data_IF_695766548018
#
_entry.id   IF_695766548018
#
_cell.length_a   1.000
_cell.length_b   1.000
_cell.length_c   1.000
_cell.angle_alpha   90.00
_cell.angle_beta   90.00
_cell.angle_gamma   90.00
#
_symmetry.space_group_name_H-M   'P 1'
#
loop_
_entity.id
_entity.type
_entity.pdbx_description
1 polymer ?
#
# COMPACT_ATOMS: atom_id res chain seq x y z
N UNK A 1 -8.56 12.71 25.25
CA UNK A 1 -6.97 13.00 25.32
C UNK A 1 -6.63 14.02 24.39
N UNK A 2 -6.62 13.81 23.09
CA UNK A 2 -5.50 15.13 22.35
C UNK A 2 -5.91 15.85 21.76
N UNK A 3 -7.61 16.16 22.27
CA UNK A 3 -7.96 17.13 22.35
C UNK A 3 -7.32 17.55 23.97
N UNK A 4 -7.52 17.48 24.71
CA UNK A 4 -7.19 17.62 26.35
C UNK A 4 -5.58 18.06 26.06
N UNK A 5 -5.06 17.52 25.39
CA UNK A 5 -3.27 18.19 25.66
C UNK A 5 -3.30 19.23 24.80
N UNK A 6 -4.33 19.59 23.67
CA UNK A 6 -4.25 20.53 22.14
C UNK A 6 -4.82 21.83 23.11
N UNK A 7 -6.06 21.92 24.37
CA UNK A 7 -6.31 22.95 24.78
C UNK A 7 -5.20 23.04 26.36
N UNK A 8 -4.88 21.92 26.61
CA UNK A 8 -3.91 22.25 27.88
C UNK A 8 -2.16 23.09 27.57
N UNK A 9 -2.24 22.56 26.21
CA UNK A 9 -1.17 23.41 25.59
C UNK A 9 0.18 22.36 25.58
N UNK A 10 -0.06 21.36 25.78
CA UNK A 10 0.98 20.00 26.48
C UNK A 10 1.33 19.47 25.02
N UNK A 11 2.61 20.00 24.93
CA UNK A 11 4.07 19.06 24.08
C UNK A 11 5.22 18.87 24.91
N UNK A 12 4.89 17.41 24.99
CA UNK A 12 5.94 16.27 25.88
C UNK A 12 6.00 15.25 24.76
N UNK A 13 7.22 14.09 25.75
CA UNK A 13 6.95 12.71 24.64
C UNK A 13 6.02 12.25 25.33
N UNK A 14 5.24 12.54 26.12
CA UNK A 14 3.90 12.02 26.46
C UNK A 14 2.91 12.61 25.10
N UNK A 15 2.95 13.42 24.48
CA UNK A 15 1.77 14.06 23.59
C UNK A 15 2.53 13.19 22.40
N UNK A 16 3.50 13.43 22.32
CA UNK A 16 3.79 12.75 21.00
C UNK A 16 3.69 11.12 21.26
N UNK A 17 3.95 10.68 22.25
CA UNK A 17 3.24 9.10 22.06
C UNK A 17 1.75 9.01 21.62
N UNK A 18 0.55 9.73 22.19
CA UNK A 18 -0.58 9.79 22.21
C UNK A 18 -1.04 9.92 20.90
N UNK A 19 -0.52 10.90 19.97
CA UNK A 19 -0.80 11.13 18.74
C UNK A 19 0.06 10.17 17.65
N UNK A 20 0.81 9.50 17.47
CA UNK A 20 1.63 8.02 17.08
C UNK A 20 0.72 7.07 17.19
N UNK A 21 0.88 6.62 18.33
CA UNK A 21 -0.83 5.86 19.19
C UNK A 21 -1.83 6.29 18.05
N UNK A 22 -2.64 7.16 18.00
CA UNK A 22 -3.95 7.53 17.80
C UNK A 22 -3.60 7.73 16.00
N UNK A 23 -2.87 8.16 15.39
CA UNK A 23 -2.71 8.10 13.84
C UNK A 23 -2.16 6.55 13.19
N UNK A 24 -1.65 6.05 14.31
CA UNK A 24 -1.91 4.25 14.06
C UNK A 24 -3.06 3.63 14.08
N UNK A 25 -3.88 3.69 14.98
CA UNK A 25 -5.15 3.47 15.33
C UNK A 25 -6.18 3.59 13.84
N UNK A 26 -6.18 5.34 13.40
CA UNK A 26 -6.46 5.91 12.44
C UNK A 26 -6.48 4.85 11.21
N UNK A 27 -5.09 5.11 11.01
CA UNK A 27 -5.15 3.59 10.20
C UNK A 27 -5.53 2.50 10.18
N UNK A 28 -5.65 1.91 10.75
CA UNK A 28 -6.10 0.34 11.01
C UNK A 28 -7.41 0.83 10.77
N UNK A 29 -8.31 1.67 11.34
CA UNK A 29 -10.07 2.20 11.25
C UNK A 29 -10.37 2.50 10.03
N UNK A 30 -9.51 2.88 8.67
CA UNK A 30 -9.19 3.86 7.56
C UNK A 30 -9.66 5.23 7.83
N UNK A 31 -9.38 5.96 8.75
CA UNK A 31 -10.18 7.50 8.87
C UNK A 31 -8.57 8.19 8.70
N UNK A 32 -8.59 8.19 7.49
CA UNK A 32 -7.08 8.83 6.53
C UNK A 32 -7.48 10.65 7.14
N UNK A 33 -8.77 11.45 7.47
CA UNK A 33 -8.67 12.88 7.95
C UNK A 33 -7.87 13.06 9.22
N UNK A 34 -8.77 12.08 10.30
CA UNK A 34 -7.51 11.83 11.58
C UNK A 34 -5.95 11.59 11.48
N UNK A 35 -5.61 10.46 10.75
CA UNK A 35 -4.69 10.32 10.35
C UNK A 35 -3.67 12.05 10.09
N UNK A 36 -4.18 12.58 9.18
CA UNK A 36 -3.58 13.77 8.48
C UNK A 36 -3.66 14.46 9.31
N UNK A 37 -4.71 15.09 10.04
CA UNK A 37 -4.17 15.47 11.83
C UNK A 37 -3.41 15.39 12.33
N UNK A 38 -3.13 14.26 12.16
CA UNK A 38 -2.05 13.53 13.63
C UNK A 38 -0.91 13.72 13.02
N UNK A 39 -0.67 13.89 11.76
CA UNK A 39 0.87 13.89 10.64
C UNK A 39 1.09 15.38 11.54
N UNK A 40 0.41 16.33 10.93
CA UNK A 40 0.15 18.04 10.75
C UNK A 40 0.84 18.47 12.34
N UNK A 41 -0.16 17.77 13.51
CA UNK A 41 0.74 17.99 14.84
C UNK A 41 2.08 17.02 15.22
N UNK A 42 2.00 16.36 14.78
CA UNK A 42 3.28 15.62 14.83
C UNK A 42 4.62 16.48 14.34
N UNK A 43 4.27 17.25 13.30
CA UNK A 43 5.39 17.05 12.53
C UNK A 43 5.70 19.19 13.35
N UNK A 44 4.87 19.53 14.45
CA UNK A 44 4.82 20.66 14.67
C UNK A 44 5.52 20.42 16.23
N UNK A 45 4.82 19.41 16.78
CA UNK A 45 5.53 18.62 18.06
C UNK A 45 7.41 18.25 18.25
N UNK A 46 7.78 17.20 16.94
CA UNK A 46 8.96 17.13 16.53
C UNK A 46 9.88 18.07 16.73
N UNK A 47 9.32 19.14 16.32
CA UNK A 47 9.94 20.50 16.24
C UNK A 47 10.38 21.57 17.46
N UNK A 48 9.92 20.62 18.67
CA UNK A 48 9.69 21.33 19.79
C UNK A 48 10.91 21.07 20.89
N UNK A 49 11.24 21.85 21.27
CA UNK A 49 13.06 21.35 22.01
C UNK A 49 12.71 20.60 23.30
N UNK A 50 11.59 21.15 24.07
CA UNK A 50 11.28 19.89 25.30
C UNK A 50 11.38 18.61 24.57
N UNK A 51 11.10 18.02 23.51
CA UNK A 51 11.25 17.09 23.26
C UNK A 51 12.24 15.81 23.07
N UNK A 52 12.46 14.55 23.49
CA UNK A 52 13.18 13.77 23.26
C UNK A 52 13.45 13.17 21.76
N UNK A 53 13.74 13.55 20.90
CA UNK A 53 14.13 12.45 19.56
C UNK A 53 14.14 11.54 19.33
N UNK A 54 15.38 11.02 20.07
CA UNK A 54 15.13 9.43 20.66
C UNK A 54 14.10 8.63 20.49
N UNK A 55 13.24 9.02 21.25
CA UNK A 55 12.17 8.45 21.88
C UNK A 55 10.83 8.12 20.58
N UNK A 56 10.90 9.05 20.06
CA UNK A 56 9.64 9.42 18.85
C UNK A 56 10.23 8.76 17.56
N UNK A 57 8.85 8.59 17.03
CA UNK A 57 9.03 7.30 15.54
C UNK A 57 8.72 8.07 14.67
N UNK A 58 9.94 8.90 14.17
CA UNK A 58 9.93 9.96 13.73
C UNK A 58 10.09 9.14 12.13
N UNK A 59 11.17 8.46 11.92
CA UNK A 59 11.23 7.93 10.57
C UNK A 59 10.24 7.10 10.04
N UNK A 60 9.48 6.05 10.95
CA UNK A 60 8.08 5.52 10.26
C UNK A 60 7.27 6.49 10.30
N UNK A 61 6.75 8.06 10.32
CA UNK A 61 5.93 8.85 10.57
C UNK A 61 5.90 9.58 8.90
N UNK A 62 7.63 9.51 9.02
CA UNK A 62 7.88 10.19 7.74
C UNK A 62 7.80 9.33 6.59
N UNK A 63 7.94 8.27 6.93
CA UNK A 63 7.48 7.20 5.60
C UNK A 63 5.97 7.20 5.25
N UNK A 64 5.77 6.79 6.33
CA UNK A 64 3.88 7.06 6.09
C UNK A 64 3.56 8.34 5.08
N UNK A 65 4.17 9.29 5.79
CA UNK A 65 3.78 10.75 5.04
C UNK A 65 4.27 10.95 3.80
N UNK A 66 5.58 10.11 3.58
CA UNK A 66 5.54 10.24 1.92
C UNK A 66 4.54 9.11 1.35
N UNK A 67 4.16 8.16 1.70
CA UNK A 67 3.05 6.94 1.04
C UNK A 67 2.02 7.72 1.15
N UNK A 68 1.76 8.07 1.77
CA UNK A 68 0.57 8.80 1.99
C UNK A 68 0.32 10.37 0.80
N UNK A 69 1.31 11.27 0.56
CA UNK A 69 1.37 11.74 -0.28
C UNK A 69 1.44 11.58 -1.93
N UNK A 70 2.23 10.05 -2.16
CA UNK A 70 2.49 9.88 -3.67
C UNK A 70 1.11 9.20 -3.73
N UNK A 71 0.19 8.29 -2.69
CA UNK A 71 -0.62 7.58 -3.23
C UNK A 71 -2.50 8.41 -3.14
N UNK A 72 -2.22 9.80 -2.79
CA UNK A 72 -2.55 11.01 -2.75
C UNK A 72 -2.60 11.35 -3.98
N UNK A 73 -1.11 10.92 -4.48
CA UNK A 73 -0.68 12.10 -5.62
C UNK A 73 -0.70 13.45 -6.23
N UNK A 74 -0.40 13.79 -4.46
CA UNK A 74 -0.26 15.11 -3.73
C UNK A 74 1.28 15.59 -4.47
N UNK A 75 1.92 15.32 -5.32
CA UNK A 75 3.00 15.13 -5.97
C UNK A 75 3.82 16.55 -5.40
N UNK A 76 3.27 18.08 -5.99
CA UNK A 76 3.72 19.16 -5.34
C UNK A 76 4.23 19.04 -3.87
N UNK A 77 3.15 18.77 -3.07
CA UNK A 77 3.65 18.29 -1.57
C UNK A 77 4.80 17.35 -1.06
N UNK A 78 4.76 16.68 -1.77
CA UNK A 78 5.60 14.91 -2.08
C UNK A 78 6.75 15.31 -1.90
N UNK A 79 7.12 16.53 -3.33
CA UNK A 79 8.64 17.06 -4.06
C UNK A 79 8.94 17.97 -2.85
N UNK A 80 7.72 19.12 -2.37
CA UNK A 80 8.42 19.68 -0.95
C UNK A 80 9.29 19.00 0.16
N UNK A 81 8.09 18.12 0.44
CA UNK A 81 8.85 16.93 1.98
C UNK A 81 10.28 16.41 1.53
N UNK A 82 10.26 16.25 0.21
CA UNK A 82 12.42 15.33 -0.37
C UNK A 82 12.50 16.99 -0.66
N UNK A 83 12.53 17.76 -0.83
CA UNK A 83 13.31 18.86 -1.11
C UNK A 83 13.79 19.20 0.79
N UNK A 84 13.18 19.34 1.59
CA UNK A 84 13.34 19.86 2.71
C UNK A 84 14.18 18.79 3.14
N UNK A 85 13.64 17.34 3.45
CA UNK A 85 14.53 16.02 3.93
C UNK A 85 15.78 16.53 3.09
N UNK A 86 16.25 16.57 1.87
CA UNK A 86 17.45 16.43 1.13
C UNK A 86 18.45 18.14 1.53
N UNK A 87 17.90 18.93 1.64
CA UNK A 87 18.41 20.21 2.11
C UNK A 87 18.86 19.88 3.48
N UNK A 88 18.06 19.32 4.55
CA UNK A 88 18.35 19.02 5.97
C UNK A 88 19.48 17.93 5.90
N UNK A 89 19.47 16.82 5.50
CA UNK A 89 20.70 15.98 5.30
C UNK A 89 21.96 16.79 5.00
N UNK A 90 21.90 17.82 3.92
CA UNK A 90 23.28 18.14 3.26
C UNK A 90 23.99 19.27 4.62
N UNK A 91 22.90 19.88 5.42
CA UNK A 91 23.09 20.94 6.77
C UNK A 91 23.89 20.09 7.87
N UNK A 92 22.91 18.65 8.08
CA UNK A 92 23.63 17.86 9.19
C UNK A 92 24.84 17.66 9.25
N UNK A 93 26.09 17.84 8.22
CA UNK A 93 26.83 17.96 8.37
C UNK A 93 27.67 18.66 9.39
N UNK A 94 26.70 19.67 10.25
CA UNK A 94 27.35 21.06 10.85
C UNK A 94 27.39 21.38 11.97
N UNK A 95 26.27 20.10 12.87
CA UNK A 95 26.26 20.52 14.37
C UNK A 95 24.67 20.32 15.06
N UNK A 96 24.51 19.64 16.03
CA UNK A 96 23.17 19.28 16.61
C UNK A 96 22.49 18.02 16.04
N UNK A 97 22.39 16.92 16.51
CA UNK A 97 21.37 15.77 15.93
C UNK A 97 20.25 16.61 15.48
N UNK A 98 19.77 16.71 14.28
CA UNK A 98 18.96 16.96 14.11
C UNK A 98 17.79 16.37 13.64
N UNK A 99 16.25 16.50 13.25
CA UNK A 99 15.69 15.37 12.82
C UNK A 99 15.65 14.79 11.35
N UNK A 100 16.28 15.13 10.77
CA UNK A 100 17.45 15.03 9.31
C UNK A 100 18.39 13.61 9.73
N UNK A 101 19.24 13.60 11.14
CA UNK A 101 20.03 12.20 11.46
C UNK A 101 19.25 11.31 11.73
N UNK A 102 18.06 11.66 12.06
CA UNK A 102 17.48 10.51 12.67
C UNK A 102 16.52 9.68 11.62
N UNK A 103 16.68 10.35 10.35
CA UNK A 103 15.90 9.60 9.32
C UNK A 103 16.59 8.73 8.43
N UNK A 104 16.98 7.65 8.59
CA UNK A 104 17.57 6.51 7.82
C UNK A 104 17.39 6.37 6.60
N UNK A 105 18.66 7.06 5.93
CA UNK A 105 18.61 6.87 3.61
C UNK A 105 17.98 5.44 3.70
N UNK A 106 17.79 4.56 4.46
CA UNK A 106 17.42 3.36 3.77
C UNK A 106 16.13 3.00 3.48
N UNK A 107 15.59 3.77 4.95
CA UNK A 107 13.96 3.64 5.04
C UNK A 107 13.31 4.45 4.16
N UNK A 108 13.92 5.63 3.95
CA UNK A 108 13.13 6.73 2.64
C UNK A 108 13.59 6.02 1.83
N UNK A 109 14.43 5.36 1.17
CA UNK A 109 14.68 4.96 -0.42
C UNK A 109 13.64 3.45 -0.54
N UNK A 110 13.38 3.16 0.46
CA UNK A 110 12.32 1.63 0.44
C UNK A 110 10.66 2.24 0.23
N UNK A 111 10.71 3.45 1.20
CA UNK A 111 9.17 3.93 1.98
C UNK A 111 8.96 4.72 -0.39
N UNK A 112 10.05 4.67 -0.67
CA UNK A 112 10.24 5.54 -2.58
C UNK A 112 10.23 4.69 -3.52
N UNK A 113 10.80 3.37 -3.03
CA UNK A 113 10.42 2.36 -4.06
C UNK A 113 8.84 1.76 -3.43
N UNK A 114 8.66 1.72 -2.66
CA UNK A 114 7.22 0.72 -2.33
C UNK A 114 6.31 1.72 -3.21
N UNK A 115 6.25 3.60 -3.16
CA UNK A 115 5.77 4.32 -3.80
C UNK A 115 5.99 4.25 -5.30
N UNK A 116 6.81 3.70 -6.19
CA UNK A 116 7.01 3.58 -7.71
C UNK A 116 6.27 2.13 -7.52
N UNK A 117 6.61 0.54 -7.20
CA UNK A 117 6.01 0.09 -7.26
C UNK A 117 4.77 0.29 -7.14
N UNK A 118 3.97 0.93 -6.35
CA UNK A 118 2.34 1.22 -6.12
C UNK A 118 1.75 1.92 -7.79
N UNK A 119 3.23 3.13 -8.30
CA UNK A 119 2.38 3.41 -9.56
C UNK A 119 2.66 2.40 -10.86
N UNK A 120 3.31 1.83 -10.76
CA UNK A 120 3.42 0.72 -11.95
C UNK A 120 2.25 -0.46 -11.93
N UNK A 121 2.15 -0.42 -10.51
CA UNK A 121 1.10 -1.39 -10.35
C UNK A 121 1.76 -3.63 -10.17
N UNK A 122 3.07 -3.10 -9.99
CA UNK A 122 4.33 -4.48 -9.38
C UNK A 122 3.51 -4.67 -7.76
N UNK A 123 2.50 -5.62 -7.57
CA UNK A 123 2.24 -6.62 -6.64
C UNK A 123 3.44 -7.00 -5.94
N UNK A 124 4.22 -7.71 -6.76
CA UNK A 124 5.86 -8.33 -6.34
C UNK A 124 6.63 -7.72 -5.36
N UNK A 125 6.78 -6.39 -5.92
CA UNK A 125 7.37 -5.22 -5.23
C UNK A 125 7.07 -4.54 -4.31
N UNK A 126 5.59 -4.29 -4.24
CA UNK A 126 4.61 -3.81 -2.98
C UNK A 126 4.94 -5.10 -2.03
N UNK A 127 4.82 -6.40 -2.65
CA UNK A 127 4.84 -7.33 -1.20
C UNK A 127 5.91 -7.30 -0.60
N UNK A 128 7.00 -7.07 -1.43
CA UNK A 128 8.41 -7.31 -1.19
C UNK A 128 8.83 -6.12 -0.32
N UNK A 129 8.49 -4.76 -0.13
CA UNK A 129 8.70 -3.33 0.05
C UNK A 129 8.35 -3.07 1.29
N UNK A 130 6.39 -3.62 1.60
CA UNK A 130 6.08 -4.00 3.12
C UNK A 130 6.86 -4.52 3.73
N UNK A 131 7.49 -5.47 3.41
CA UNK A 131 7.86 -6.35 4.70
C UNK A 131 9.09 -5.66 5.55
N UNK A 132 9.58 -4.43 5.41
CA UNK A 132 10.30 -3.12 5.94
C UNK A 132 9.46 -2.13 6.41
N UNK A 133 8.44 -1.67 6.39
CA UNK A 133 7.33 -0.93 7.09
C UNK A 133 6.83 -2.21 8.43
N UNK A 134 6.30 -1.33 9.35
CA UNK A 134 5.29 -1.90 10.28
C UNK A 134 4.46 -1.96 10.14
N UNK A 135 3.09 -2.83 10.86
CA UNK A 135 1.68 -3.14 9.75
C UNK A 135 0.76 -1.85 9.37
N UNK A 136 1.04 -0.72 9.75
CA UNK A 136 0.15 0.75 9.63
C UNK A 136 0.66 0.72 7.96
N UNK A 137 1.80 0.77 7.29
CA UNK A 137 1.93 1.11 6.37
C UNK A 137 0.75 0.12 5.18
N UNK A 138 0.75 -1.43 5.80
CA UNK A 138 -0.20 -2.04 4.71
C UNK A 138 -1.51 -1.57 4.87
N UNK A 139 -2.14 -0.98 5.89
CA UNK A 139 -3.70 -0.72 5.84
C UNK A 139 -3.85 0.75 5.42
N UNK A 140 -2.43 1.59 5.71
CA UNK A 140 -2.10 2.68 5.05
C UNK A 140 -2.27 3.08 3.29
N UNK A 141 -1.78 1.88 2.71
CA UNK A 141 -1.81 1.61 0.95
C UNK A 141 -3.43 0.88 1.00
N UNK A 142 -3.93 -0.27 1.86
CA UNK A 142 -5.59 -0.44 1.59
C UNK A 142 -6.17 0.64 1.57
N UNK A 143 -6.18 1.72 2.13
CA UNK A 143 -6.98 2.86 1.48
C UNK A 143 -7.10 2.91 0.29
N UNK A 144 -5.96 2.96 -0.75
CA UNK A 144 -5.95 3.44 -1.87
C UNK A 144 -5.70 2.24 -2.89
N UNK A 145 -5.73 1.06 -2.17
CA UNK A 145 -5.37 -0.29 -2.77
C UNK A 145 -7.01 -0.20 -4.24
N UNK A 146 -8.04 -0.21 -3.73
CA UNK A 146 -9.18 -0.08 -4.65
C UNK A 146 -8.78 1.04 -5.66
N UNK A 147 -8.58 2.18 -5.43
CA UNK A 147 -8.40 3.10 -6.49
C UNK A 147 -6.92 2.60 -7.33
N UNK A 148 -6.25 1.81 -7.09
CA UNK A 148 -4.91 1.44 -7.41
C UNK A 148 -5.24 0.62 -8.51
N UNK A 149 -5.99 -0.51 -7.68
CA UNK A 149 -6.60 -1.76 -8.47
C UNK A 149 -7.57 -0.85 -10.04
N UNK A 150 -8.01 -0.02 -9.92
CA UNK A 150 -8.85 0.41 -10.98
C UNK A 150 -7.83 1.42 -12.07
N UNK A 151 -6.60 2.14 -11.51
CA UNK A 151 -5.57 2.30 -12.24
C UNK A 151 -5.39 1.14 -13.47
N UNK A 152 -4.18 0.18 -12.57
CA UNK A 152 -3.99 -1.14 -12.83
C UNK A 152 -4.52 -1.91 -14.10
N UNK A 153 -5.81 -1.94 -13.45
CA UNK A 153 -6.87 -2.72 -14.91
C UNK A 153 -6.81 -1.53 -16.38
N UNK A 154 -6.78 -1.06 -15.66
CA UNK A 154 -6.86 0.01 -16.73
C UNK A 154 -6.23 -0.19 -17.72
N UNK A 155 -4.39 0.01 -17.27
CA UNK A 155 -3.41 0.40 -17.70
C UNK A 155 -3.56 -0.93 -18.60
N UNK A 156 -3.58 -2.41 -17.97
CA UNK A 156 -3.65 -3.83 -18.48
C UNK A 156 -4.29 -3.59 -19.72
N UNK A 157 -5.85 -3.04 -19.45
CA UNK A 157 -6.46 -3.46 -20.70
C UNK A 157 -6.21 -2.50 -22.25
N UNK A 158 -5.43 -1.14 -21.67
CA UNK A 158 -5.27 -0.71 -22.92
C UNK A 158 -3.76 -1.67 -23.76
N UNK A 159 -3.37 -2.36 -23.26
CA UNK A 159 -2.49 -3.53 -24.00
C UNK A 159 -3.08 -4.54 -24.44
N UNK A 160 -4.23 -4.93 -24.17
CA UNK A 160 -4.49 -6.23 -24.46
C UNK A 160 -6.02 -6.72 -25.95
N UNK A 161 -6.43 -7.65 -26.43
CA UNK A 161 -7.22 -7.52 -27.36
C UNK A 161 -7.80 -8.58 -27.04
N UNK A 162 -8.96 -8.67 -27.13
CA UNK A 162 -9.97 -10.29 -26.85
C UNK A 162 -9.96 -11.16 -25.74
N UNK A 163 -9.79 -12.24 -25.25
CA UNK A 163 -10.02 -12.46 -24.28
C UNK A 163 -8.79 -12.57 -23.36
N UNK A 164 -8.93 -12.48 -22.17
CA UNK A 164 -7.86 -12.33 -21.18
C UNK A 164 -8.26 -13.06 -20.08
N UNK A 165 -7.02 -13.71 -19.49
CA UNK A 165 -7.58 -14.96 -18.26
C UNK A 165 -7.58 -13.94 -16.95
N UNK A 166 -8.57 -14.93 -15.59
CA UNK A 166 -8.73 -14.31 -14.86
C UNK A 166 -7.87 -14.22 -14.17
N UNK A 167 -7.14 -15.89 -13.70
CA UNK A 167 -5.66 -16.03 -12.84
C UNK A 167 -4.97 -14.45 -13.54
N UNK A 168 -4.60 -14.28 -14.83
CA UNK A 168 -3.70 -13.31 -14.55
C UNK A 168 -4.37 -11.74 -14.37
N UNK A 169 -5.48 -11.88 -14.46
CA UNK A 169 -5.85 -10.60 -13.65
C UNK A 169 -5.71 -10.47 -12.08
N UNK A 170 -6.21 -11.85 -11.37
CA UNK A 170 -6.17 -12.17 -10.12
C UNK A 170 -4.28 -11.31 -9.86
N UNK A 171 -3.51 -11.84 -10.22
CA UNK A 171 -1.88 -11.92 -9.89
C UNK A 171 -1.26 -10.26 -10.07
N UNK A 172 -1.99 -9.59 -11.17
CA UNK A 172 -1.21 -8.40 -11.07
C UNK A 172 -2.34 -7.92 -10.80
N UNK A 173 -3.29 -7.74 -10.20
CA UNK A 173 -4.11 -6.77 -9.29
C UNK A 173 -3.47 -7.31 -7.90
N UNK A 174 -3.12 -7.66 -7.51
CA UNK A 174 -2.50 -8.11 -6.38
C UNK A 174 -3.62 -9.09 -5.12
N UNK A 175 -4.45 -10.03 -6.16
CA UNK A 175 -5.63 -10.71 -5.36
C UNK A 175 -4.53 -12.20 -5.32
N UNK A 176 -3.77 -12.75 -5.86
CA UNK A 176 -2.75 -13.85 -5.74
C UNK A 176 -1.95 -13.55 -4.12
N UNK A 177 -1.56 -14.58 -3.58
CA UNK A 177 -0.79 -14.54 -2.77
C UNK A 177 0.65 -14.47 -3.32
N UNK A 178 1.67 -13.82 -2.20
CA UNK A 178 3.07 -13.32 -2.48
C UNK A 178 4.10 -14.59 -1.87
N UNK A 179 5.00 -15.36 -2.56
CA UNK A 179 5.89 -16.06 -1.64
C UNK A 179 6.75 -15.33 -0.75
N UNK A 180 7.15 -14.66 -0.51
CA UNK A 180 8.70 -13.56 0.51
C UNK A 180 9.41 -15.04 0.53
N UNK A 181 10.35 -14.61 0.05
CA UNK A 181 11.63 -15.02 0.01
C UNK A 181 12.70 -15.02 1.48
N UNK A 182 12.21 -16.09 2.04
CA UNK A 182 13.59 -15.59 3.26
C UNK A 182 14.65 -15.17 3.35
N UNK A 183 15.33 -13.59 3.54
CA UNK A 183 16.41 -13.15 3.58
C UNK A 183 17.26 -13.74 4.55
N UNK A 184 17.50 -14.77 4.91
CA UNK A 184 18.01 -15.62 6.13
C UNK A 184 18.35 -16.98 5.78
N UNK A 185 18.72 -17.52 4.83
CA UNK A 185 19.04 -19.20 4.71
C UNK A 185 19.57 -19.92 6.19
N UNK A 186 20.02 -19.06 7.77
CA UNK A 186 20.77 -19.63 8.86
C UNK A 186 19.89 -20.07 9.93
N UNK A 187 18.36 -20.75 9.49
CA UNK A 187 18.12 -21.65 10.63
C UNK A 187 17.49 -23.05 10.02
N UNK A 188 18.52 -24.44 10.71
CA UNK A 188 18.22 -25.36 10.07
C UNK A 188 17.04 -26.08 11.37
N UNK A 189 15.48 -25.32 10.48
CA UNK A 189 14.37 -25.96 11.43
C UNK A 189 13.30 -25.92 10.64
N UNK A 190 13.22 -27.92 10.43
CA UNK A 190 12.68 -28.10 9.13
C UNK A 190 11.06 -28.19 9.49
N UNK A 191 10.72 -26.55 9.41
CA UNK A 191 9.46 -25.86 8.97
C UNK A 191 9.34 -24.88 8.36
N UNK A 192 9.43 -25.45 6.64
CA UNK A 192 9.28 -24.23 6.08
C UNK A 192 7.90 -24.36 6.13
N UNK A 193 7.11 -23.38 6.84
CA UNK A 193 5.95 -22.48 6.51
C UNK A 193 6.24 -21.81 5.35
N UNK A 194 5.83 -21.70 4.42
CA UNK A 194 5.65 -20.59 3.20
C UNK A 194 5.10 -19.89 3.66
N UNK A 195 5.67 -18.66 3.80
CA UNK A 195 4.72 -17.45 4.57
C UNK A 195 4.21 -16.47 3.87
N UNK A 196 2.62 -17.33 3.10
CA UNK A 196 2.25 -16.58 2.20
C UNK A 196 1.62 -15.23 2.49
N UNK A 197 2.09 -13.95 2.14
CA UNK A 197 1.93 -12.70 2.27
C UNK A 197 0.84 -12.13 0.94
N UNK A 198 -0.55 -11.72 2.00
CA UNK A 198 -1.94 -10.62 1.09
C UNK A 198 -1.55 -9.74 1.19
N UNK A 199 -1.60 -8.92 0.09
CA UNK A 199 -1.40 -7.31 0.23
C UNK A 199 -3.18 -7.01 0.79
N UNK A 200 -3.78 -7.90 0.74
CA UNK A 200 -4.80 -7.35 1.67
C UNK A 200 -5.46 -8.13 3.07
N UNK A 201 -4.60 -8.51 3.30
CA UNK A 201 -4.32 -9.11 4.69
C UNK A 201 -4.27 -10.82 5.24
N UNK A 202 -5.50 -11.44 4.40
CA UNK A 202 -5.79 -12.83 4.41
C UNK A 202 -6.08 -13.24 2.88
N UNK A 203 -6.78 -14.77 3.03
CA UNK A 203 -6.91 -14.95 1.32
C UNK A 203 -8.74 -14.85 1.42
N UNK A 204 -9.59 -14.88 2.66
CA UNK A 204 -10.62 -14.47 2.68
C UNK A 204 -10.86 -13.04 2.11
N UNK A 205 -9.97 -11.96 2.97
CA UNK A 205 -10.20 -10.86 2.31
C UNK A 205 -10.19 -10.31 1.59
N UNK A 206 -8.90 -11.01 0.63
CA UNK A 206 -8.85 -11.13 -0.70
C UNK A 206 -9.54 -11.22 -1.67
N UNK A 207 -10.85 -12.52 -1.65
CA UNK A 207 -11.77 -12.80 -1.94
C UNK A 207 -12.86 -11.97 -2.14
N UNK A 208 -12.97 -11.85 -0.86
CA UNK A 208 -13.73 -10.61 -0.54
C UNK A 208 -13.96 -9.24 -1.84
N UNK A 209 -12.70 -8.85 -1.39
CA UNK A 209 -12.45 -7.55 -2.31
C UNK A 209 -12.56 -8.20 -3.79
N UNK A 210 -11.76 -8.89 -4.10
CA UNK A 210 -11.90 -8.99 -5.50
C UNK A 210 -13.24 -9.26 -5.97
N UNK A 211 -14.19 -9.85 -5.35
CA UNK A 211 -15.90 -9.95 -5.56
C UNK A 211 -16.43 -8.53 -5.33
N UNK A 212 -16.08 -7.67 -4.20
CA UNK A 212 -16.38 -6.33 -4.24
C UNK A 212 -16.04 -5.55 -5.82
N UNK A 213 -14.69 -6.04 -6.25
CA UNK A 213 -14.47 -4.44 -7.08
C UNK A 213 -14.59 -5.12 -8.44
N UNK A 214 -14.89 -6.41 -8.67
CA UNK A 214 -15.79 -6.37 -10.10
C UNK A 214 -17.46 -6.26 -10.08
N UNK A 215 -17.85 -6.64 -8.77
CA UNK A 215 -18.94 -5.67 -8.77
C UNK A 215 -19.25 -4.60 -8.77
N UNK A 216 -18.17 -3.64 -8.40
CA UNK A 216 -18.16 -2.44 -8.52
C UNK A 216 -18.31 -1.58 -9.71
N UNK A 217 -17.41 -2.28 -10.89
CA UNK A 217 -16.99 -2.08 -12.07
C UNK A 217 -18.66 -2.84 -12.52
N UNK A 218 -18.99 -3.68 -12.22
CA UNK A 218 -20.10 -4.28 -13.60
C UNK A 218 -19.33 -5.31 -14.23
N UNK A 219 -18.53 -5.65 -13.74
CA UNK A 219 -18.07 -6.71 -14.53
C UNK A 219 -18.65 -8.02 -14.38
N UNK A 220 -18.94 -8.88 -15.21
CA UNK A 220 -19.92 -10.20 -14.60
C UNK A 220 -18.54 -11.53 -14.95
N UNK A 221 -18.37 -11.99 -13.79
CA UNK A 221 -17.47 -13.38 -13.71
C UNK A 221 -18.37 -14.26 -14.59
N UNK A 222 -17.31 -15.53 -15.57
CA UNK A 222 -18.00 -16.37 -15.56
C UNK A 222 -18.36 -17.27 -14.71
N UNK A 223 -19.40 -18.45 -14.92
CA UNK A 223 -19.74 -19.06 -14.40
C UNK A 223 -19.07 -20.49 -13.82
N UNK A 224 -17.90 -20.36 -14.37
CA UNK A 224 -16.93 -21.29 -14.52
C UNK A 224 -15.73 -21.17 -13.49
N UNK A 225 -15.63 -19.84 -13.25
CA UNK A 225 -15.02 -18.89 -12.15
C UNK A 225 -15.48 -19.36 -10.72
N UNK A 226 -14.15 -19.86 -10.25
CA UNK A 226 -13.97 -20.03 -8.71
C UNK A 226 -12.58 -19.52 -8.11
N UNK A 227 -12.25 -18.81 -7.17
CA UNK A 227 -11.73 -17.98 -6.71
C UNK A 227 -10.47 -19.06 -6.57
N UNK A 228 -10.34 -19.98 -5.63
CA UNK A 228 -9.84 -21.04 -5.03
C UNK A 228 -8.94 -21.85 -6.08
N UNK A 229 -9.84 -21.90 -7.06
CA UNK A 229 -9.07 -22.39 -8.54
C UNK A 229 -8.49 -21.73 -9.33
N UNK A 230 -8.41 -20.84 -9.22
CA UNK A 230 -7.42 -19.76 -9.75
C UNK A 230 -6.33 -19.72 -9.12
N UNK A 231 -6.58 -19.77 -7.55
CA UNK A 231 -5.15 -19.75 -6.39
C UNK A 231 -4.15 -20.74 -6.82
N UNK A 232 -4.99 -22.12 -6.94
CA UNK A 232 -4.38 -23.06 -7.17
C UNK A 232 -3.58 -23.07 -8.74
N UNK A 233 -3.95 -22.65 -9.74
CA UNK A 233 -3.95 -22.41 -10.73
C UNK A 233 -2.38 -20.86 -11.35
N UNK A 234 -2.00 -20.27 -10.49
CA UNK A 234 -1.20 -19.70 -9.87
C UNK A 234 0.02 -19.76 -9.37
N UNK A 235 -0.44 -20.92 -8.79
CA UNK A 235 0.53 -21.40 -7.42
C UNK A 235 1.35 -22.48 -8.41
N UNK A 236 0.65 -22.89 -8.92
CA UNK A 236 1.23 -24.30 -10.33
C UNK A 236 2.10 -23.62 -10.98
N UNK A 237 1.37 -22.40 -11.61
CA UNK A 237 2.29 -21.65 -12.92
C UNK A 237 3.73 -21.35 -12.54
N UNK A 238 3.71 -20.35 -10.40
CA UNK A 238 5.17 -20.06 -10.47
C UNK A 238 6.17 -21.32 -9.75
N UNK A 239 5.74 -22.61 -10.04
CA UNK A 239 6.23 -23.42 -9.19
C UNK A 239 7.01 -24.53 -10.90
N UNK A 240 6.86 -23.59 -11.85
CA UNK A 240 7.04 -24.45 -12.82
C UNK A 240 6.68 -25.77 -13.25
N UNK A 241 5.34 -26.00 -12.30
CA UNK A 241 4.34 -27.05 -12.66
C UNK A 241 3.32 -26.94 -13.57
N UNK A 242 3.85 -26.97 -14.82
CA UNK A 242 3.17 -27.04 -16.13
C UNK A 242 1.99 -27.66 -15.92
N UNK A 243 1.14 -27.72 -15.43
CA UNK A 243 -0.50 -28.76 -15.31
C UNK A 243 -0.90 -28.43 -16.59
N UNK A 244 -0.19 -29.99 -17.21
CA UNK A 244 -0.96 -30.28 -18.11
C UNK A 244 -2.28 -30.99 -18.58
N UNK A 245 -2.95 -31.05 -17.14
CA UNK A 245 -4.22 -31.60 -16.90
C UNK A 245 -5.08 -30.72 -16.30
N UNK A 246 -5.65 -29.45 -16.54
CA UNK A 246 -6.65 -28.87 -16.40
C UNK A 246 -7.35 -29.13 -17.69
N UNK A 247 -7.87 -29.88 -17.89
CA UNK A 247 -8.93 -30.12 -19.28
C UNK A 247 -10.26 -29.19 -19.02
N UNK A 248 -10.49 -28.28 -18.30
CA UNK A 248 -11.47 -27.56 -18.11
C UNK A 248 -11.19 -25.95 -19.00
N UNK A 249 -12.54 -25.67 -19.64
CA UNK A 249 -12.23 -24.38 -20.14
C UNK A 249 -11.45 -23.17 -19.35
N UNK A 250 -10.08 -22.23 -19.16
CA UNK A 250 -9.79 -21.27 -18.32
C UNK A 250 -10.79 -20.21 -18.54
N UNK A 251 -11.08 -19.53 -17.23
CA UNK A 251 -12.16 -18.18 -17.23
C UNK A 251 -11.42 -17.08 -17.68
N UNK A 252 -12.08 -16.57 -18.53
CA UNK A 252 -11.79 -15.47 -19.81
C UNK A 252 -12.63 -14.59 -19.70
N UNK A 253 -12.48 -13.33 -19.93
CA UNK A 253 -13.23 -11.99 -20.01
C UNK A 253 -12.58 -11.20 -21.32
N UNK A 254 -13.66 -10.67 -22.01
CA UNK A 254 -13.44 -9.89 -23.28
C UNK A 254 -12.78 -8.59 -22.50
N UNK A 255 -11.45 -8.74 -23.54
CA UNK A 255 -11.07 -6.95 -22.42
C UNK A 255 -11.29 -6.26 -23.28
N UNK A 256 -12.15 -5.44 -24.51
CA UNK A 256 -12.64 -4.70 -24.85
C UNK A 256 -14.11 -4.45 -23.87
N UNK A 257 -14.98 -5.08 -23.60
CA UNK A 257 -16.13 -5.10 -22.57
C UNK A 257 -15.41 -4.73 -21.44
N UNK A 258 -14.68 -5.04 -20.99
CA UNK A 258 -13.91 -4.53 -19.33
C UNK A 258 -13.25 -2.99 -19.49
N UNK A 259 -12.83 -2.94 -21.12
CA UNK A 259 -12.59 -1.60 -20.95
C UNK A 259 -13.25 -0.22 -20.61
N UNK A 260 -14.32 -0.70 -21.32
CA UNK A 260 -15.94 -0.10 -21.85
C UNK A 260 -16.64 0.43 -20.29
N UNK A 261 -16.13 -1.01 -19.80
CA UNK A 261 -17.15 -0.53 -18.43
C UNK A 261 -16.04 0.11 -17.12
N UNK A 262 -14.72 -0.18 -17.39
CA UNK A 262 -14.03 0.80 -16.41
C UNK A 262 -13.53 2.16 -16.81
N UNK A 263 -13.61 2.50 -17.88
CA UNK A 263 -13.76 3.84 -18.42
C UNK A 263 -14.90 4.53 -18.01
N UNK A 264 -15.41 3.96 -17.70
CA UNK A 264 -17.30 4.40 -17.25
C UNK A 264 -17.45 4.27 -16.02
N UNK A 265 -16.74 4.05 -15.33
CA UNK A 265 -16.29 3.41 -13.93
C UNK A 265 -15.63 5.12 -13.59
N UNK A 266 -14.43 5.22 -14.00
CA UNK A 266 -13.30 6.19 -13.93
C UNK A 266 -14.46 7.63 -14.46
N UNK A 267 -15.00 8.07 -15.31
CA UNK A 267 -16.12 9.09 -15.76
C UNK A 267 -16.43 9.14 -15.02
N UNK A 268 -17.70 8.46 -14.07
CA UNK A 268 -18.39 8.54 -13.32
C UNK A 268 -17.69 8.69 -11.75
N UNK A 269 -16.32 8.53 -11.43
CA UNK A 269 -16.37 9.06 -10.33
C UNK A 269 -14.95 10.83 -10.68
N UNK A 270 -14.78 11.01 -12.01
CA UNK A 270 -14.33 12.31 -12.40
C UNK A 270 -15.60 13.13 -12.17
N UNK A 271 -16.91 12.65 -12.00
CA UNK A 271 -18.20 13.45 -11.73
C UNK A 271 -18.57 13.68 -10.43
N UNK A 272 -18.03 13.51 -9.72
CA UNK A 272 -18.29 13.26 -7.98
C UNK A 272 -16.79 14.26 -7.68
N UNK A 273 -17.27 15.45 -6.94
CA UNK A 273 -16.66 16.22 -6.39
C UNK A 273 -15.86 15.58 -5.05
N UNK A 274 -16.85 14.64 -4.24
CA UNK A 274 -16.25 13.80 -3.39
C UNK A 274 -15.26 12.80 -3.66
N UNK A 275 -15.00 11.88 -4.69
CA UNK A 275 -13.99 10.81 -5.14
C UNK A 275 -13.17 11.13 -5.43
N UNK A 276 -12.27 12.34 -5.34
CA UNK A 276 -10.76 12.84 -5.17
C UNK A 276 -10.03 12.91 -4.20
N UNK A 277 -10.44 12.01 -3.12
CA UNK A 277 -9.49 11.45 -1.66
C UNK A 277 -8.41 10.19 -2.28
#
# INVERSE_FOLDING_TARGET
MRQDLRVQNIADNFAVSVYELHARLCLEIGDIGEFNQCQAALKRLYLADAIRLSECKIPEFFCYRLAYLSLSQQYDALSTELINYTNAQMRGSSGKAGMAELLPKQDVKHALRLCEACDEGDCTAISRYLTYFPREMIFLLGIYLPRLRVRWLREILCGFKGAIWICFLMTNLGFTPHHLRSMNPKSNETDTSDSCFWIDGSKEQAKKAFLEFFETLKILLPSSFLFENEIQRDEARKHGGGSRNSTGEVPSLDAGEMRQLVEQHITYLSTRKDASI
#
